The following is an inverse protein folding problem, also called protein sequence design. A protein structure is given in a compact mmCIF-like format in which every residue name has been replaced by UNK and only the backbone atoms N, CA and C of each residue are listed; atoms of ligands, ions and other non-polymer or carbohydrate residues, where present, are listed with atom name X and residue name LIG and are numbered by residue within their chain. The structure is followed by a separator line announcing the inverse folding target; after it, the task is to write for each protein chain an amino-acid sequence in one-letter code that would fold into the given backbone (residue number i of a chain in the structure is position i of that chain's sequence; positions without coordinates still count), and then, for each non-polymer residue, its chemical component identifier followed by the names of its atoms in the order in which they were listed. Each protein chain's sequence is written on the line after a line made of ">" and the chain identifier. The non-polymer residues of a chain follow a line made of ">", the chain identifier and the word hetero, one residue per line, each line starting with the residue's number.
data_IF_364594711876
#
_entry.id   IF_364594711876
#
_cell.length_a   1.000
_cell.length_b   1.000
_cell.length_c   1.000
_cell.angle_alpha   90.00
_cell.angle_beta   90.00
_cell.angle_gamma   90.00
#
_symmetry.space_group_name_H-M   'P 1'
#
loop_
_entity.id
_entity.type
_entity.pdbx_description
1 polymer ?
#
# COMPACT_ATOMS: atom_id res chain seq x y z
N UNK A 1 6.41 25.16 -2.24
CA UNK A 1 6.10 24.43 -3.16
C UNK A 1 4.48 24.05 -2.91
N UNK A 2 3.72 24.05 -4.12
CA UNK A 2 2.15 23.49 -3.85
C UNK A 2 2.23 22.24 -3.15
N UNK A 3 1.06 22.17 -1.91
CA UNK A 3 0.70 20.75 -1.75
C UNK A 3 0.18 20.08 -3.09
N UNK A 4 -0.16 20.08 -4.30
CA UNK A 4 -0.54 19.54 -5.41
C UNK A 4 0.69 19.48 -6.14
N UNK A 5 2.13 20.31 -5.80
CA UNK A 5 3.15 19.05 -6.37
C UNK A 5 3.67 18.15 -5.47
N UNK A 6 3.50 18.11 -4.23
CA UNK A 6 3.91 16.90 -3.43
C UNK A 6 3.23 15.90 -3.76
N UNK A 7 1.89 16.00 -3.75
CA UNK A 7 0.61 15.37 -4.04
C UNK A 7 1.12 14.64 -5.66
N UNK A 8 1.55 15.29 -6.59
CA UNK A 8 2.02 14.63 -7.94
C UNK A 8 3.16 14.03 -7.73
N UNK A 9 3.73 14.05 -7.36
CA UNK A 9 5.47 13.11 -6.87
C UNK A 9 5.02 12.14 -5.91
N UNK A 10 3.92 12.12 -4.61
CA UNK A 10 3.49 10.65 -4.08
C UNK A 10 2.60 9.92 -4.73
N UNK A 11 1.61 10.70 -6.03
CA UNK A 11 1.15 9.58 -6.74
C UNK A 11 1.59 9.31 -7.69
N UNK A 12 2.67 9.62 -8.17
CA UNK A 12 3.66 8.90 -9.34
C UNK A 12 4.50 7.53 -8.63
N UNK A 13 5.09 7.95 -7.57
CA UNK A 13 5.36 6.86 -6.78
C UNK A 13 4.57 5.48 -6.01
N UNK A 14 3.38 6.22 -6.16
CA UNK A 14 2.47 4.46 -5.96
C UNK A 14 1.92 3.98 -6.93
N UNK A 15 2.16 4.78 -8.13
CA UNK A 15 1.24 3.85 -9.17
C UNK A 15 2.90 3.34 -9.61
N UNK A 16 4.04 3.38 -9.69
CA UNK A 16 5.23 2.67 -9.27
C UNK A 16 5.20 1.79 -8.65
N UNK A 17 4.99 1.35 -7.42
CA UNK A 17 4.85 0.57 -6.34
C UNK A 17 4.08 0.19 -6.76
N UNK A 18 2.77 0.35 -7.07
CA UNK A 18 1.71 -0.51 -7.47
C UNK A 18 1.79 -1.54 -8.51
N UNK A 19 2.39 -0.61 -9.61
CA UNK A 19 3.04 -1.34 -11.16
C UNK A 19 3.83 -2.60 -10.58
N UNK A 20 4.98 -2.16 -9.58
CA UNK A 20 5.54 -3.37 -8.99
C UNK A 20 5.02 -4.36 -8.10
N UNK A 21 4.57 -3.65 -7.42
CA UNK A 21 3.67 -5.25 -6.98
C UNK A 21 3.00 -6.19 -7.89
N UNK A 22 2.06 -5.67 -8.87
CA UNK A 22 1.50 -6.08 -9.61
C UNK A 22 2.46 -7.33 -10.24
N UNK A 23 3.19 -6.90 -11.20
CA UNK A 23 4.36 -7.86 -11.91
C UNK A 23 4.86 -8.49 -10.74
N UNK A 24 4.65 -8.74 -9.73
CA UNK A 24 5.20 -9.69 -8.34
C UNK A 24 4.25 -10.76 -7.88
N UNK A 25 3.35 -10.08 -8.02
CA UNK A 25 1.73 -10.89 -7.48
C UNK A 25 1.61 -11.94 -7.86
N UNK A 26 1.18 -13.34 -7.11
CA UNK A 26 0.81 -14.45 -7.95
C UNK A 26 -0.50 -14.98 -7.28
N UNK A 27 -1.19 -14.66 -8.48
CA UNK A 27 -2.91 -15.84 -7.97
C UNK A 27 -2.69 -16.68 -7.60
N UNK A 28 -1.63 -17.35 -8.34
CA UNK A 28 -1.33 -19.09 -8.23
C UNK A 28 -1.12 -19.18 -6.95
N UNK A 29 -0.19 -18.53 -6.28
CA UNK A 29 0.50 -19.02 -4.95
C UNK A 29 -0.88 -18.08 -3.83
N UNK A 30 -1.65 -17.46 -4.20
CA UNK A 30 -2.92 -17.45 -2.71
C UNK A 30 -3.75 -18.75 -3.43
N UNK A 31 -4.28 -18.91 -4.37
CA UNK A 31 -5.45 -19.50 -4.32
C UNK A 31 -5.02 -21.10 -3.66
N UNK A 32 -3.17 -21.41 -3.64
CA UNK A 32 -3.06 -22.30 -3.41
C UNK A 32 -3.05 -22.75 -1.59
N UNK A 33 -2.86 -21.40 -1.33
CA UNK A 33 -2.45 -21.36 0.32
C UNK A 33 -3.67 -20.53 0.87
N UNK A 34 -3.97 -19.94 0.10
CA UNK A 34 -4.94 -18.72 1.51
C UNK A 34 -6.60 -19.00 0.81
N UNK A 35 -6.79 -20.37 0.37
CA UNK A 35 -8.35 -20.51 0.43
C UNK A 35 -8.85 -22.04 1.52
N UNK A 36 -9.42 -21.25 2.45
CA UNK A 36 -9.28 -22.43 3.72
C UNK A 36 -10.73 -23.24 3.16
N UNK A 37 -10.63 -24.52 3.22
CA UNK A 37 -11.99 -25.61 2.98
C UNK A 37 -11.90 -27.04 2.21
N UNK A 38 -13.06 -27.46 2.14
CA UNK A 38 -13.19 -28.35 0.82
C UNK A 38 -13.51 -27.90 -0.51
N UNK A 39 -12.56 -27.94 -1.27
CA UNK A 39 -12.51 -26.82 -2.10
C UNK A 39 -11.20 -27.25 -3.37
N UNK A 40 -10.47 -28.61 -3.77
CA UNK A 40 -9.71 -28.29 -4.50
C UNK A 40 -10.22 -28.71 -5.84
N UNK A 41 -11.31 -28.72 -6.57
CA UNK A 41 -11.95 -28.86 -7.85
C UNK A 41 -12.27 -27.04 -8.21
N UNK A 42 -12.14 -26.33 -7.21
CA UNK A 42 -12.81 -24.84 -7.29
C UNK A 42 -11.59 -24.29 -7.26
N UNK A 43 -10.56 -24.44 -6.52
CA UNK A 43 -9.22 -24.05 -6.57
C UNK A 43 -8.56 -24.20 -8.62
N UNK A 44 -8.87 -25.53 -8.36
CA UNK A 44 -8.29 -25.98 -10.06
C UNK A 44 -8.69 -25.32 -10.93
N UNK A 45 -10.39 -24.89 -11.12
CA UNK A 45 -11.14 -23.97 -11.54
C UNK A 45 -10.56 -23.05 -11.71
N UNK A 46 -10.30 -21.97 -10.91
CA UNK A 46 -9.95 -20.79 -10.68
C UNK A 46 -8.47 -20.52 -11.13
N UNK A 47 -7.36 -21.56 -11.13
CA UNK A 47 -6.37 -21.34 -11.56
C UNK A 47 -5.84 -21.46 -12.72
N UNK A 48 -7.50 -21.99 -13.69
CA UNK A 48 -7.54 -22.15 -15.29
C UNK A 48 -8.14 -20.80 -15.85
N UNK A 49 -8.56 -20.38 -15.03
CA UNK A 49 -9.09 -18.66 -15.57
C UNK A 49 -8.15 -17.81 -14.06
N UNK A 50 -6.99 -17.68 -14.59
CA UNK A 50 -6.59 -16.94 -13.20
C UNK A 50 -6.49 -15.64 -14.05
N UNK A 51 -6.54 -15.32 -15.19
CA UNK A 51 -6.73 -14.11 -15.60
C UNK A 51 -7.91 -12.93 -15.60
N UNK A 52 -9.09 -14.25 -15.72
CA UNK A 52 -10.24 -13.53 -15.14
C UNK A 52 -10.02 -13.16 -13.43
N UNK A 53 -9.75 -14.04 -12.83
CA UNK A 53 -9.63 -13.52 -11.38
C UNK A 53 -8.27 -12.53 -11.20
N UNK A 54 -7.50 -11.64 -11.98
CA UNK A 54 -6.90 -10.36 -12.10
C UNK A 54 -7.73 -9.83 -12.26
N UNK A 55 -7.80 -9.67 -13.65
CA UNK A 55 -8.79 -8.66 -14.33
C UNK A 55 -10.56 -8.23 -13.11
N UNK A 56 -11.14 -9.19 -12.44
CA UNK A 56 -12.08 -8.85 -11.87
C UNK A 56 -12.04 -9.04 -10.23
N UNK A 57 -10.67 -8.97 -9.96
CA UNK A 57 -10.90 -9.08 -8.80
C UNK A 57 -9.03 -8.45 -8.42
N UNK A 58 -7.95 -9.29 -8.50
CA UNK A 58 -6.70 -8.12 -8.47
C UNK A 58 -6.74 -6.68 -8.66
N UNK A 59 -7.24 -6.48 -9.98
CA UNK A 59 -7.05 -5.38 -10.78
C UNK A 59 -7.84 -3.80 -9.77
N UNK A 60 -9.08 -4.27 -9.49
CA UNK A 60 -9.89 -3.74 -8.56
C UNK A 60 -9.85 -3.36 -6.92
N UNK A 61 -8.69 -4.63 -6.62
CA UNK A 61 -8.02 -4.31 -5.56
C UNK A 61 -7.09 -3.44 -5.34
N UNK A 62 -6.24 -3.59 -6.46
CA UNK A 62 -5.37 -2.35 -6.58
C UNK A 62 -5.40 -0.85 -6.92
N UNK A 63 -6.15 -0.87 -7.67
CA UNK A 63 -7.21 0.34 -8.00
C UNK A 63 -7.52 1.29 -6.62
N UNK A 64 -8.21 0.51 -5.86
CA UNK A 64 -9.12 0.68 -4.57
C UNK A 64 -7.88 0.80 -3.19
N UNK A 65 -6.43 0.08 -3.64
CA UNK A 65 -5.78 0.04 -3.04
C UNK A 65 -4.88 1.41 -2.94
N UNK A 66 -4.54 2.06 -4.59
CA UNK A 66 -4.12 2.85 -4.85
C UNK A 66 -4.93 4.26 -3.92
N UNK A 67 -6.39 4.73 -4.34
CA UNK A 67 -7.06 5.69 -4.00
C UNK A 67 -6.77 5.91 -2.57
N UNK A 68 -6.92 4.86 -2.14
CA UNK A 68 -6.86 4.65 -0.20
C UNK A 68 -5.36 5.24 -0.41
N UNK A 69 -4.69 4.75 -0.40
CA UNK A 69 -3.23 5.62 -0.20
C UNK A 69 -3.18 6.75 -0.78
N UNK A 70 -3.71 7.18 -1.52
CA UNK A 70 -3.32 8.75 -1.60
C UNK A 70 -4.39 9.83 -1.05
N UNK A 71 -5.53 9.00 -0.56
CA UNK A 71 -6.46 9.75 0.53
C UNK A 71 -5.73 10.14 1.82
N UNK A 72 -4.85 8.57 1.89
CA UNK A 72 -4.26 8.95 2.97
C UNK A 72 -3.32 9.93 3.28
N UNK A 73 -2.52 9.92 2.32
CA UNK A 73 -1.21 10.80 1.97
C UNK A 73 -2.06 11.94 2.33
N UNK A 74 -2.88 12.56 1.81
CA UNK A 74 -3.52 14.06 1.78
C UNK A 74 -3.92 14.11 3.18
N UNK A 75 -4.67 13.02 4.03
CA UNK A 75 -4.54 13.52 5.36
C UNK A 75 -3.50 13.33 6.49
N UNK A 76 -2.14 13.07 5.66
CA UNK A 76 -0.97 12.77 5.93
C UNK A 76 -0.71 15.27 5.95
N UNK A 77 -0.74 15.27 4.61
CA UNK A 77 -0.49 16.62 4.35
C UNK A 77 -1.42 17.66 5.10
N UNK A 78 -2.78 17.18 5.43
CA UNK A 78 -3.16 18.13 6.41
C UNK A 78 -3.36 18.00 7.74
N UNK A 79 -1.84 16.97 8.41
CA UNK A 79 -1.25 17.15 9.52
C UNK A 79 0.17 17.80 9.06
N UNK A 80 0.63 17.70 8.02
CA UNK A 80 1.85 18.71 8.37
C UNK A 80 1.66 20.23 7.82
N UNK A 81 0.74 20.44 7.00
CA UNK A 81 0.43 21.38 7.56
C UNK A 81 -0.62 22.21 8.37
N UNK A 82 -0.62 21.64 9.85
CA UNK A 82 -1.37 21.81 10.91
C UNK A 82 -0.06 22.32 11.88
N UNK A 83 -0.73 22.50 12.58
CA UNK A 83 0.31 23.28 14.11
C UNK A 83 -0.16 22.04 15.26
N UNK A 84 -0.89 20.88 14.78
CA UNK A 84 -1.42 20.13 15.57
C UNK A 84 -0.46 18.72 15.88
N UNK A 85 -0.63 18.23 16.83
CA UNK A 85 0.15 16.86 17.14
C UNK A 85 -0.79 16.12 16.54
N UNK A 86 -0.25 14.33 15.94
CA UNK A 86 -0.46 13.53 15.29
C UNK A 86 -1.44 12.97 15.71
N UNK A 87 -1.78 12.60 17.03
CA UNK A 87 -3.12 12.14 17.77
C UNK A 87 -4.17 13.09 16.97
N UNK A 88 -3.72 14.28 16.93
CA UNK A 88 -5.38 15.35 16.56
C UNK A 88 -5.80 14.47 15.13
N UNK A 89 -5.42 14.05 13.83
CA UNK A 89 -5.58 13.36 12.71
C UNK A 89 -5.15 12.33 12.85
N UNK A 90 -4.98 11.42 14.06
CA UNK A 90 -5.37 9.42 14.26
C UNK A 90 -5.91 9.08 13.32
N UNK A 91 -7.34 9.32 13.17
CA UNK A 91 -8.65 8.80 13.07
C UNK A 91 -8.93 9.08 11.20
N UNK A 92 -8.15 10.19 11.23
CA UNK A 92 -8.55 10.40 9.86
C UNK A 92 -7.54 9.69 9.00
N UNK A 93 -5.97 9.68 9.39
CA UNK A 93 -4.88 9.23 8.81
C UNK A 93 -4.99 7.67 8.84
N UNK A 94 -5.12 6.90 9.97
CA UNK A 94 -5.29 5.75 9.70
C UNK A 94 -6.81 4.83 9.09
N UNK A 95 -7.54 6.34 9.41
CA UNK A 95 -9.24 5.35 8.65
C UNK A 95 -9.17 5.45 7.09
N UNK A 96 -8.48 6.62 6.43
CA UNK A 96 -8.48 6.72 4.95
C UNK A 96 -7.36 5.72 4.69
N UNK A 97 -6.78 5.26 5.16
CA UNK A 97 -5.29 3.64 4.75
C UNK A 97 -6.07 2.03 4.67
N UNK A 98 -5.46 1.68 4.00
CA UNK A 98 -6.28 0.07 3.92
C UNK A 98 -5.65 -0.95 4.98
N UNK A 99 -4.61 -0.07 5.74
CA UNK A 99 -3.24 -1.44 7.08
C UNK A 99 -4.68 -1.41 8.06
N UNK A 100 -5.09 0.01 8.38
CA UNK A 100 -5.84 0.00 10.05
C UNK A 100 -7.09 -0.59 9.01
N UNK A 101 -7.93 -0.76 8.35
CA UNK A 101 -8.72 -1.87 8.43
C UNK A 101 -8.41 -3.18 8.04
N UNK A 102 -7.27 -3.62 7.96
CA UNK A 102 -6.82 -4.79 7.92
C UNK A 102 -6.49 -5.49 8.96
N UNK A 103 -6.24 -4.72 10.26
CA UNK A 103 -5.82 -5.21 11.43
C UNK A 103 -7.37 -6.22 11.78
N UNK A 104 -6.23 -7.49 12.64
CA UNK A 104 -7.52 -8.66 12.88
C UNK A 104 -8.64 -7.90 13.80
N UNK A 105 -9.83 -8.43 13.97
CA UNK A 105 -10.31 -8.51 15.02
C UNK A 105 -10.85 -8.84 16.24
N UNK A 106 -10.25 -10.10 15.99
CA UNK A 106 -9.75 -11.18 17.33
C UNK A 106 -8.35 -10.63 18.08
N UNK A 107 -7.82 -9.56 17.81
CA UNK A 107 -6.95 -8.86 18.23
C UNK A 107 -6.71 -8.74 19.48
N UNK A 108 -6.01 -9.00 20.90
CA UNK A 108 -6.22 -8.09 21.93
C UNK A 108 -5.82 -6.30 21.80
N UNK A 109 -7.22 -5.55 22.64
CA UNK A 109 -7.12 -4.32 22.84
C UNK A 109 -5.82 -3.44 22.32
N UNK A 110 -5.12 -3.51 23.77
CA UNK A 110 -3.59 -3.36 23.75
C UNK A 110 -3.21 -3.91 22.61
N UNK A 111 -2.89 -5.11 22.28
CA UNK A 111 -2.36 -5.23 20.49
C UNK A 111 -3.00 -4.69 19.81
N UNK A 112 -4.01 -4.43 19.28
CA UNK A 112 -4.15 -3.31 17.89
C UNK A 112 -3.96 -2.32 18.28
N UNK A 113 -3.84 -1.45 19.44
CA UNK A 113 -3.83 -0.07 19.90
C UNK A 113 -1.78 -0.28 19.46
N UNK A 114 -1.21 -0.78 19.64
CA UNK A 114 0.23 -1.06 19.34
C UNK A 114 0.83 -0.72 18.20
N UNK A 115 -0.05 -1.91 16.98
CA UNK A 115 -0.58 -1.51 15.48
C UNK A 115 -0.73 -0.38 15.41
N UNK A 116 -1.77 0.25 15.79
CA UNK A 116 -2.27 1.22 15.18
C UNK A 116 -1.42 2.16 15.62
N UNK A 117 -0.55 2.60 16.33
CA UNK A 117 0.59 3.51 16.68
C UNK A 117 1.38 3.17 16.47
N UNK A 118 2.36 1.83 15.82
CA UNK A 118 2.72 2.08 15.18
C UNK A 118 2.87 2.21 13.60
N UNK A 119 2.22 1.98 12.27
CA UNK A 119 1.52 2.58 11.58
C UNK A 119 1.50 4.29 11.90
N UNK A 120 0.55 5.03 12.96
CA UNK A 120 0.63 6.07 13.15
C UNK A 120 1.70 6.94 13.37
N UNK A 121 3.07 6.49 13.87
CA UNK A 121 4.43 6.56 13.99
C UNK A 121 5.25 6.80 12.53
N UNK A 122 4.88 5.67 11.71
CA UNK A 122 5.54 5.79 10.34
C UNK A 122 4.86 6.74 9.19
N UNK A 123 3.70 7.60 9.44
CA UNK A 123 2.90 8.39 9.04
C UNK A 123 3.38 9.58 9.40
N UNK A 124 3.99 9.72 10.73
CA UNK A 124 3.66 11.26 11.28
C UNK A 124 5.54 11.63 10.81
N UNK A 125 6.11 10.17 10.97
CA UNK A 125 7.66 10.34 9.99
C UNK A 125 7.82 11.28 8.52
N UNK A 126 6.34 10.49 8.20
CA UNK A 126 6.49 10.89 6.26
C UNK A 126 6.10 12.55 6.79
N UNK A 127 4.82 12.64 6.95
CA UNK A 127 4.39 14.12 7.20
C UNK A 127 5.50 15.25 7.74
N UNK A 128 6.11 14.86 8.49
CA UNK A 128 7.47 15.35 9.00
C UNK A 128 8.37 15.90 8.23
N UNK A 129 8.53 14.61 7.28
CA UNK A 129 9.69 14.69 6.07
C UNK A 129 9.54 15.74 5.22
N UNK A 130 7.97 15.91 4.72
CA UNK A 130 7.54 16.86 3.62
C UNK A 130 7.46 18.38 3.91
N UNK A 131 7.36 18.31 5.28
CA UNK A 131 7.34 20.11 6.00
C UNK A 131 7.93 20.85 4.64
N UNK A 132 9.63 20.53 4.96
CA UNK A 132 10.42 21.56 4.33
C UNK A 132 10.04 21.69 2.39
N UNK A 133 9.49 20.54 1.86
CA UNK A 133 9.38 20.33 0.61
C UNK A 133 8.09 21.26 0.57
N UNK A 134 6.82 21.36 1.26
CA UNK A 134 5.72 21.90 1.30
C UNK A 134 6.05 23.48 1.18
N UNK A 135 6.75 23.74 2.12
CA UNK A 135 7.20 25.15 2.42
C UNK A 135 7.88 26.07 1.62
N UNK A 136 8.66 25.08 0.58
CA UNK A 136 9.61 25.54 -0.36
C UNK A 136 9.34 26.92 -1.43
N UNK A 137 9.81 27.58 -1.77
CA UNK A 137 9.25 28.65 -2.86
C UNK A 137 9.15 28.20 -4.02
N UNK A 138 9.68 26.94 -3.91
CA UNK A 138 9.83 25.96 -5.67
C UNK A 138 8.24 25.77 -6.23
N UNK A 139 8.38 25.12 -7.39
CA UNK A 139 7.21 24.83 -7.57
C UNK A 139 7.05 23.57 -8.49
N UNK A 140 8.14 22.87 -8.64
CA UNK A 140 8.54 21.61 -9.40
C UNK A 140 8.64 20.90 -7.96
N UNK A 141 9.08 19.17 -7.74
CA UNK A 141 8.91 18.51 -6.92
C UNK A 141 10.70 18.73 -6.83
N UNK A 142 11.86 18.32 -7.54
CA UNK A 142 13.34 18.00 -7.70
C UNK A 142 13.66 19.47 -7.17
N UNK A 143 12.99 20.59 -7.98
CA UNK A 143 14.10 21.95 -7.67
C UNK A 143 13.57 22.17 -5.67
N UNK A 144 12.25 21.64 -5.52
CA UNK A 144 12.20 22.00 -4.54
C UNK A 144 12.95 21.11 -3.22
N UNK A 145 13.10 19.70 -3.60
CA UNK A 145 13.94 18.57 -2.77
C UNK A 145 15.13 19.84 -2.96
N UNK A 146 16.59 19.75 -3.90
CA UNK A 146 17.14 20.32 -4.03
C UNK A 146 17.63 21.22 -3.43
N UNK A 147 16.64 22.42 -3.21
CA UNK A 147 16.32 23.41 -2.08
C UNK A 147 16.41 23.23 -1.08
N UNK A 148 15.70 22.67 -0.51
CA UNK A 148 15.59 21.97 0.98
C UNK A 148 16.11 20.73 1.59
N UNK A 149 16.63 19.89 0.88
CA UNK A 149 17.50 19.03 1.30
C UNK A 149 18.75 18.82 0.77
N UNK A 150 19.72 18.14 1.06
CA UNK A 150 20.48 17.66 0.64
C UNK A 150 20.66 16.39 0.51
N UNK A 151 21.75 15.84 -0.26
CA UNK A 151 22.08 14.29 -0.97
C UNK A 151 21.61 13.42 -0.30
N UNK A 152 22.26 13.27 1.03
CA UNK A 152 22.34 12.76 2.33
C UNK A 152 20.83 12.41 2.89
N UNK A 153 20.28 13.69 2.92
CA UNK A 153 18.89 13.64 3.69
C UNK A 153 17.76 13.31 2.39
N UNK A 154 18.15 13.52 1.66
CA UNK A 154 16.96 13.23 -0.39
C UNK A 154 17.23 11.59 -0.09
N UNK A 155 18.56 11.22 -0.03
CA UNK A 155 18.77 9.87 0.46
C UNK A 155 17.97 8.68 1.13
N UNK A 156 18.06 9.20 2.52
CA UNK A 156 17.70 8.81 4.02
C UNK A 156 15.70 9.16 3.54
N UNK A 157 15.21 9.93 3.16
CA UNK A 157 13.67 10.27 3.03
C UNK A 157 13.12 9.21 2.15
N UNK A 158 14.38 8.84 0.81
CA UNK A 158 14.09 7.57 0.12
C UNK A 158 13.58 6.04 0.70
N UNK A 159 15.00 5.99 1.95
CA UNK A 159 14.93 4.80 1.90
C UNK A 159 14.49 4.57 3.11
N UNK A 160 13.92 5.82 4.50
CA UNK A 160 12.99 5.68 5.10
C UNK A 160 11.65 5.34 5.12
N UNK A 161 11.15 6.46 3.98
CA UNK A 161 9.94 6.61 3.52
C UNK A 161 8.82 5.96 2.58
N UNK A 162 9.81 5.18 1.42
CA UNK A 162 9.88 4.37 0.58
C UNK A 162 9.81 2.92 1.22
N UNK A 163 9.76 2.54 2.53
CA UNK A 163 9.99 1.32 3.22
C UNK A 163 8.77 1.13 3.82
N UNK A 164 7.54 1.46 3.24
CA UNK A 164 6.29 1.48 3.97
C UNK A 164 5.76 -0.34 4.01
N UNK A 165 6.72 -1.35 3.78
CA UNK A 165 5.66 -2.53 3.95
C UNK A 165 6.67 -2.84 5.64
N UNK A 166 7.38 -1.62 6.14
CA UNK A 166 8.25 -2.22 7.03
C UNK A 166 7.17 -2.74 8.57
N UNK A 167 6.02 -1.60 8.49
CA UNK A 167 5.11 -2.02 9.87
C UNK A 167 4.54 -2.80 9.54
N UNK A 168 4.13 -3.59 8.44
CA UNK A 168 3.49 -5.01 8.74
C UNK A 168 4.17 -6.11 8.76
N UNK A 169 5.67 -5.99 7.90
CA UNK A 169 6.29 -6.91 8.18
C UNK A 169 6.61 -7.04 9.84
N UNK A 170 6.59 -6.74 10.74
CA UNK A 170 6.74 -6.10 11.94
C UNK A 170 5.88 -6.75 12.96
N UNK A 171 4.97 -6.71 11.99
CA UNK A 171 3.44 -7.14 12.77
C UNK A 171 2.51 -7.99 11.77
N UNK A 172 3.24 -8.58 11.12
CA UNK A 172 2.54 -9.77 10.00
C UNK A 172 1.35 -10.57 10.57
N UNK A 173 1.65 -11.19 12.08
CA UNK A 173 -0.02 -12.09 12.29
C UNK A 173 -0.75 -11.17 13.17
N UNK A 174 -0.59 -9.37 12.87
CA UNK A 174 -1.95 -8.80 13.51
C UNK A 174 -2.69 -8.19 12.33
N UNK A 175 -2.27 -8.69 10.73
CA UNK A 175 -3.14 -8.26 9.88
C UNK A 175 -3.83 -9.53 8.79
N UNK A 176 -4.67 -9.01 8.53
CA UNK A 176 -5.67 -10.53 7.20
C UNK A 176 -6.07 -9.45 6.22
N UNK A 177 -5.15 -9.49 4.90
CA UNK A 177 -6.08 -9.45 3.89
C UNK A 177 -6.41 -10.40 3.19
N UNK A 178 -7.73 -9.95 2.48
CA UNK A 178 -8.94 -11.00 2.99
C UNK A 178 -9.68 -10.32 1.61
N UNK A 179 -10.38 -11.37 0.73
CA UNK A 179 -11.47 -10.87 -0.28
C UNK A 179 -12.42 -12.07 -0.11
N UNK A 180 -13.36 -11.68 -0.54
CA UNK A 180 -14.76 -12.37 -0.58
C UNK A 180 -15.03 -12.25 -1.90
N UNK A 181 -14.70 -13.55 -2.76
CA UNK A 181 -15.17 -14.10 -4.00
C UNK A 181 -16.78 -14.70 -4.15
N UNK A 182 -17.10 -14.69 -5.31
CA UNK A 182 -18.35 -15.74 -5.73
C UNK A 182 -17.92 -16.49 -6.66
N UNK A 183 -16.97 -17.54 -6.87
CA UNK A 183 -16.72 -18.50 -7.77
C UNK A 183 -17.68 -18.25 -9.23
N UNK A 184 -19.15 -18.84 -8.56
CA UNK A 184 -20.34 -19.19 -9.50
C UNK A 184 -20.31 -17.54 -10.58
N UNK A 185 -20.14 -16.51 -10.28
CA UNK A 185 -20.76 -15.36 -10.76
C UNK A 185 -19.29 -15.18 -11.66
N UNK A 186 -18.12 -14.93 -11.26
CA UNK A 186 -16.87 -15.08 -11.72
C UNK A 186 -16.96 -16.17 -12.91
N UNK A 187 -17.00 -17.32 -12.83
CA UNK A 187 -16.84 -18.14 -13.78
C UNK A 187 -17.66 -18.77 -14.95
N UNK A 188 -18.90 -18.33 -14.71
CA UNK A 188 -20.55 -17.95 -15.64
C UNK A 188 -20.67 -19.43 -15.85
N UNK A 189 -21.77 -19.83 -15.36
CA UNK A 189 -21.97 -21.25 -15.66
C UNK A 189 -23.22 -21.85 -15.15
N UNK A 190 -24.09 -22.40 -16.18
CA UNK A 190 -25.54 -23.35 -16.16
C UNK A 190 -25.45 -24.29 -15.11
N UNK A 191 -24.55 -24.66 -13.65
CA UNK A 191 -24.17 -25.36 -12.61
C UNK A 191 -24.78 -24.73 -11.40
N UNK A 192 -25.15 -23.54 -11.69
CA UNK A 192 -25.87 -22.47 -10.45
C UNK A 192 -26.67 -23.07 -9.50
N UNK A 193 -27.36 -24.13 -9.78
CA UNK A 193 -27.70 -25.58 -8.74
C UNK A 193 -27.22 -25.89 -6.87
N UNK A 194 -25.94 -25.69 -7.28
CA UNK A 194 -25.51 -25.84 -6.00
C UNK A 194 -24.93 -25.11 -5.35
N UNK A 195 -25.54 -24.40 -4.17
CA UNK A 195 -24.90 -23.77 -3.37
C UNK A 195 -23.76 -22.17 -3.51
N UNK A 196 -24.74 -21.03 -3.13
CA UNK A 196 -23.86 -19.98 -3.63
C UNK A 196 -22.87 -20.45 -2.22
N UNK A 197 -21.69 -20.58 -2.24
CA UNK A 197 -20.56 -20.54 -1.40
C UNK A 197 -19.94 -19.71 -1.72
N UNK A 198 -20.18 -18.43 -1.34
CA UNK A 198 -18.89 -17.50 -1.59
C UNK A 198 -17.72 -18.09 -0.65
N UNK A 199 -16.54 -18.02 -1.48
CA UNK A 199 -14.87 -18.31 -0.90
C UNK A 199 -14.38 -16.90 -0.56
N UNK A 200 -13.87 -16.86 0.89
CA UNK A 200 -13.10 -15.89 1.54
C UNK A 200 -11.51 -16.45 1.13
N UNK A 201 -10.77 -15.93 0.62
CA UNK A 201 -9.45 -15.98 0.20
C UNK A 201 -8.37 -14.91 0.98
N UNK A 202 -7.61 -15.83 1.69
CA UNK A 202 -6.33 -14.85 2.73
C UNK A 202 -5.38 -14.70 1.34
N UNK A 203 -5.11 -13.86 1.41
CA UNK A 203 -4.01 -13.33 0.59
C UNK A 203 -2.61 -12.50 1.27
N UNK A 204 -2.79 -12.40 2.16
CA UNK A 204 -1.84 -11.68 3.31
C UNK A 204 -0.37 -11.78 2.88
N UNK A 205 0.34 -13.09 2.71
CA UNK A 205 1.42 -12.89 2.86
C UNK A 205 2.16 -12.76 1.53
N UNK A 206 0.97 -13.67 0.49
CA UNK A 206 1.49 -12.89 -1.11
C UNK A 206 1.38 -11.36 -1.43
N UNK A 207 1.12 -10.76 -0.88
CA UNK A 207 0.60 -9.48 -0.70
C UNK A 207 2.00 -9.02 0.04
N UNK A 208 2.66 -9.38 0.89
CA UNK A 208 3.86 -8.29 1.72
C UNK A 208 4.92 -8.75 1.04
N UNK A 209 4.67 -10.04 0.21
CA UNK A 209 5.71 -10.56 -0.72
C UNK A 209 5.75 -9.91 -2.13
N UNK A 210 4.88 -9.32 -2.42
CA UNK A 210 4.37 -8.49 -3.77
C UNK A 210 5.27 -7.39 -3.52
N UNK A 211 4.17 -6.88 -2.41
CA UNK A 211 4.53 -5.16 -2.36
C UNK A 211 6.39 -4.82 -1.21
N UNK A 212 6.86 -6.31 -0.56
CA UNK A 212 8.44 -5.90 -0.56
C UNK A 212 9.44 -6.13 -1.67
N UNK A 213 9.12 -6.57 -2.86
CA UNK A 213 9.58 -6.59 -4.02
C UNK A 213 9.32 -5.74 -5.06
N UNK A 214 7.64 -5.14 -5.26
CA UNK A 214 7.83 -4.06 -5.79
C UNK A 214 8.54 -2.84 -5.26
N UNK A 215 8.34 -2.34 -3.66
CA UNK A 215 9.21 -1.69 -2.72
C UNK A 215 10.74 -1.21 -3.04
N UNK A 216 11.14 -2.52 -3.49
CA UNK A 216 12.69 -2.38 -3.50
C UNK A 216 13.28 -2.18 -4.74
N UNK A 217 12.47 -2.41 -5.55
CA UNK A 217 12.35 -1.78 -7.45
C UNK A 217 12.35 -0.22 -7.27
N UNK A 218 11.34 0.06 -6.55
CA UNK A 218 10.91 1.62 -6.61
C UNK A 218 11.80 2.43 -5.61
N UNK A 219 12.74 1.64 -4.66
CA UNK A 219 13.74 2.45 -4.26
C UNK A 219 15.41 2.82 -5.07
N UNK A 220 15.25 1.51 -5.78
CA UNK A 220 16.25 1.11 -6.51
C UNK A 220 16.52 2.29 -7.62
N UNK A 221 15.16 2.67 -8.17
CA UNK A 221 14.52 3.72 -9.30
C UNK A 221 15.01 5.20 -8.71
N UNK A 222 14.07 5.66 -7.63
CA UNK A 222 14.14 6.49 -7.07
C UNK A 222 15.90 7.05 -6.60
N UNK A 223 16.45 6.19 -6.36
CA UNK A 223 17.80 6.60 -5.75
C UNK A 223 18.44 6.35 -7.35
N UNK A 224 18.56 5.96 -8.24
CA UNK A 224 18.67 6.81 -9.62
C UNK A 224 18.48 7.77 -10.07
N UNK A 225 17.24 8.39 -9.90
CA UNK A 225 16.46 9.36 -10.10
C UNK A 225 17.48 10.45 -9.26
N UNK A 226 17.68 10.14 -7.99
CA UNK A 226 18.14 11.11 -7.05
C UNK A 226 19.88 11.08 -7.72
N UNK A 227 19.99 10.34 -8.01
CA UNK A 227 21.84 10.50 -8.35
C UNK A 227 22.03 11.29 -9.52
N UNK A 228 20.74 10.96 -10.69
CA UNK A 228 20.97 11.95 -11.98
C UNK A 228 20.66 13.56 -11.69
N UNK A 229 19.68 14.00 -9.96
CA UNK A 229 19.52 15.02 -9.96
C UNK A 229 20.38 15.63 -9.25
N UNK A 230 20.87 15.16 -8.07
CA UNK A 230 21.77 15.52 -7.45
C UNK A 230 23.35 15.50 -7.48
N UNK A 231 23.65 14.74 -8.68
CA UNK A 231 25.34 14.97 -8.91
C UNK A 231 25.57 15.05 -10.25
N UNK A 232 24.34 15.75 -10.97
CA UNK A 232 24.21 16.58 -12.06
C UNK A 232 24.76 18.06 -12.08
N UNK A 233 25.70 18.33 -10.89
CA UNK A 233 26.51 19.67 -11.00
C UNK A 233 27.86 19.57 -11.40
#
# INVERSE_FOLDING_TARGET
>A
MTRDAVMDGFERFVDDAIEGTAAEFSVSRVLRRGVHGPGGATVDRLLKHSDLLWDRVVQPELDSYREQTVAQFAAILDYAESSDDVEAHRDEILGAGTFAAAIRDDLPAERRRRVEDRLLAHHESLGDAVVPLIESPETDFWDAARATLDAAEALDLIEEQFAFTAPLLEHRDAFELATTIDPSALLGGLGGLLTPSRIEIEYTDEALRAMRRGERQVIAEAKRELDRRFDGT
#
